data_IF_407141992723
#
_entry.id   IF_407141992723
#
_cell.length_a   1.000
_cell.length_b   1.000
_cell.length_c   1.000
_cell.angle_alpha   90.00
_cell.angle_beta   90.00
_cell.angle_gamma   90.00
#
_symmetry.space_group_name_H-M   'P 1'
#
loop_
_entity.id
_entity.type
_entity.pdbx_description
1 polymer ?
#
# COMPACT_ATOMS: atom_id res chain seq x y z
N UNK A 1 12.08 6.84 -22.92
CA UNK A 1 10.90 7.08 -22.84
C UNK A 1 10.39 8.73 -22.08
N UNK A 2 9.33 8.80 -22.84
CA UNK A 2 8.59 10.12 -22.06
C UNK A 2 8.72 9.95 -20.36
N UNK A 3 9.96 10.56 -20.06
CA UNK A 3 10.09 11.70 -18.73
C UNK A 3 9.98 12.53 -18.30
N UNK A 4 9.28 13.24 -17.18
CA UNK A 4 8.99 14.94 -16.91
C UNK A 4 10.60 14.84 -16.22
N UNK A 5 11.51 14.26 -15.76
CA UNK A 5 12.11 14.52 -15.32
C UNK A 5 13.66 14.36 -16.28
N UNK A 6 13.33 13.12 -16.77
CA UNK A 6 14.79 12.96 -17.48
C UNK A 6 15.20 13.31 -18.82
N UNK A 7 16.35 12.85 -19.95
CA UNK A 7 16.55 12.91 -21.39
C UNK A 7 15.47 12.22 -21.84
N UNK A 8 15.37 13.38 -23.18
CA UNK A 8 14.61 12.57 -24.24
C UNK A 8 14.57 11.89 -25.19
N UNK A 9 14.03 11.13 -25.81
CA UNK A 9 14.82 10.10 -26.57
C UNK A 9 14.47 10.40 -28.30
N UNK A 10 15.76 11.05 -28.92
CA UNK A 10 15.68 11.18 -29.95
C UNK A 10 14.99 10.81 -31.09
N UNK A 11 14.77 9.02 -30.87
CA UNK A 11 13.88 8.93 -32.28
C UNK A 11 12.27 8.72 -31.60
N UNK A 12 11.77 9.40 -30.78
CA UNK A 12 10.96 9.85 -30.54
C UNK A 12 10.50 11.48 -31.05
N UNK A 13 11.51 12.33 -30.90
CA UNK A 13 11.44 13.52 -31.23
C UNK A 13 11.72 13.95 -32.53
N UNK A 14 12.50 13.04 -33.38
CA UNK A 14 13.03 12.94 -34.83
C UNK A 14 12.28 12.79 -36.28
N UNK A 15 10.62 12.21 -35.61
CA UNK A 15 9.85 12.11 -36.35
C UNK A 15 8.69 13.36 -36.66
N UNK A 16 9.11 14.12 -35.26
CA UNK A 16 8.18 15.67 -36.02
C UNK A 16 9.23 17.07 -36.08
N UNK A 17 10.84 16.89 -35.82
CA UNK A 17 11.73 17.87 -35.50
C UNK A 17 12.78 17.78 -36.58
N UNK A 18 13.57 18.56 -37.36
CA UNK A 18 14.29 18.42 -38.03
C UNK A 18 15.80 17.71 -36.96
N UNK A 19 16.38 16.80 -37.50
CA UNK A 19 17.79 16.50 -36.65
C UNK A 19 18.71 17.62 -36.39
N UNK A 20 19.22 18.88 -37.18
CA UNK A 20 19.97 19.57 -36.57
C UNK A 20 19.35 20.07 -36.24
N UNK A 21 18.58 21.01 -35.62
CA UNK A 21 18.44 21.69 -34.50
C UNK A 21 17.52 20.60 -33.38
N UNK A 22 17.72 19.23 -33.33
CA UNK A 22 17.82 18.52 -32.24
C UNK A 22 19.42 17.53 -31.94
N UNK A 23 20.34 18.07 -32.62
CA UNK A 23 22.01 17.88 -32.28
C UNK A 23 22.19 18.80 -31.05
N UNK A 24 21.75 20.59 -31.38
CA UNK A 24 22.26 21.11 -30.61
C UNK A 24 21.83 21.43 -29.05
N UNK A 25 20.82 20.24 -28.97
CA UNK A 25 20.03 20.26 -27.19
C UNK A 25 20.31 18.90 -26.94
N UNK A 26 21.32 18.21 -27.61
CA UNK A 26 21.79 16.86 -27.35
C UNK A 26 22.71 16.98 -25.86
N UNK A 27 22.18 15.88 -24.62
CA UNK A 27 22.83 16.02 -23.66
C UNK A 27 24.08 15.40 -24.28
N UNK A 28 25.50 16.11 -23.48
CA UNK A 28 26.84 15.35 -23.25
C UNK A 28 26.26 13.96 -22.72
N UNK A 29 26.11 13.08 -21.59
CA UNK A 29 25.94 12.55 -21.07
C UNK A 29 25.13 10.98 -21.40
N UNK A 30 24.30 11.67 -22.01
CA UNK A 30 23.56 10.06 -22.57
C UNK A 30 22.92 10.25 -23.66
N UNK A 31 23.98 11.45 -24.45
CA UNK A 31 23.34 11.45 -25.80
C UNK A 31 21.75 11.56 -26.83
N UNK A 32 21.01 12.03 -25.68
CA UNK A 32 19.63 12.12 -25.59
C UNK A 32 19.39 13.77 -25.59
N UNK A 33 17.82 13.92 -25.98
CA UNK A 33 17.65 15.19 -26.28
C UNK A 33 17.71 15.68 -24.59
N UNK A 34 18.27 16.74 -23.72
CA UNK A 34 18.44 17.43 -22.74
C UNK A 34 16.99 18.19 -22.22
N UNK A 35 16.32 16.95 -21.42
CA UNK A 35 15.17 17.82 -20.95
C UNK A 35 15.62 18.37 -19.50
N UNK A 36 14.42 19.25 -18.99
CA UNK A 36 15.47 20.23 -18.14
C UNK A 36 17.31 20.63 -17.95
N UNK A 37 17.38 21.00 -19.53
CA UNK A 37 18.92 20.81 -19.36
C UNK A 37 19.30 22.29 -18.36
N UNK A 38 20.44 21.87 -18.70
CA UNK A 38 22.10 22.64 -17.73
C UNK A 38 23.10 22.76 -18.52
N UNK A 39 23.86 24.23 -18.25
CA UNK A 39 25.05 24.46 -19.09
C UNK A 39 25.81 24.15 -17.89
N UNK A 40 27.14 23.49 -18.66
CA UNK A 40 27.99 23.60 -17.39
C UNK A 40 28.91 25.16 -17.74
N UNK A 41 29.36 25.86 -16.71
CA UNK A 41 29.64 27.32 -16.61
C UNK A 41 31.10 27.59 -16.12
N UNK A 42 31.77 26.06 -16.08
CA UNK A 42 33.15 26.34 -15.24
C UNK A 42 34.44 26.77 -16.04
N UNK A 43 35.04 27.54 -15.43
CA UNK A 43 36.25 28.24 -15.75
C UNK A 43 37.09 27.79 -16.87
N UNK A 44 37.35 26.21 -16.85
CA UNK A 44 38.14 25.39 -17.80
C UNK A 44 37.26 25.47 -18.83
N UNK A 45 36.21 25.93 -19.41
CA UNK A 45 35.13 25.35 -20.42
C UNK A 45 34.82 27.40 -21.07
N UNK A 46 35.67 27.90 -20.44
CA UNK A 46 35.17 29.47 -21.15
C UNK A 46 35.43 30.07 -22.05
N UNK A 47 36.31 29.16 -23.36
CA UNK A 47 36.78 29.48 -24.40
C UNK A 47 36.32 28.56 -25.34
N UNK A 48 35.53 27.36 -24.89
CA UNK A 48 34.36 26.20 -25.69
C UNK A 48 33.65 27.51 -26.68
N UNK A 49 33.69 27.34 -27.88
CA UNK A 49 32.89 28.25 -28.71
C UNK A 49 31.29 27.71 -28.50
N UNK A 50 31.01 26.18 -28.14
CA UNK A 50 29.79 25.69 -27.90
C UNK A 50 29.11 25.26 -26.74
N UNK A 51 27.73 25.55 -26.31
CA UNK A 51 27.36 25.25 -25.26
C UNK A 51 27.47 24.16 -24.33
N UNK A 52 28.10 23.77 -23.71
CA UNK A 52 28.10 22.39 -22.76
C UNK A 52 26.54 21.84 -21.68
N UNK A 53 25.82 20.93 -22.84
CA UNK A 53 24.36 21.36 -22.42
C UNK A 53 24.28 19.56 -21.86
N UNK A 54 23.74 19.85 -20.61
CA UNK A 54 23.69 18.23 -19.95
C UNK A 54 22.03 18.35 -19.40
N UNK A 55 21.33 16.94 -19.24
CA UNK A 55 20.37 17.05 -18.49
C UNK A 55 20.42 17.53 -17.26
N UNK A 56 19.58 17.58 -16.37
CA UNK A 56 20.06 18.49 -15.15
C UNK A 56 20.01 17.19 -14.11
N UNK A 57 19.45 16.40 -14.61
CA UNK A 57 19.11 14.88 -13.77
C UNK A 57 20.59 13.67 -14.53
N UNK A 58 20.74 13.66 -15.39
CA UNK A 58 21.98 12.98 -15.79
C UNK A 58 22.96 13.75 -15.25
N UNK A 59 23.58 14.94 -14.97
CA UNK A 59 24.51 15.58 -14.08
C UNK A 59 24.55 15.37 -12.69
N UNK A 60 23.52 15.33 -11.80
CA UNK A 60 23.13 15.04 -10.65
C UNK A 60 23.30 13.94 -10.68
N UNK A 61 22.93 12.76 -11.58
CA UNK A 61 23.37 11.68 -11.07
C UNK A 61 25.21 11.00 -11.49
N UNK A 62 25.58 11.93 -12.45
CA UNK A 62 27.38 11.81 -12.29
C UNK A 62 27.85 11.95 -11.60
N UNK A 63 27.23 13.60 -10.91
CA UNK A 63 28.56 13.73 -9.78
C UNK A 63 28.21 13.14 -8.60
N UNK A 64 27.32 12.66 -8.46
CA UNK A 64 27.24 12.05 -7.07
C UNK A 64 28.24 10.46 -7.15
N UNK A 65 28.02 10.00 -8.33
CA UNK A 65 29.13 9.04 -8.49
C UNK A 65 30.33 9.02 -9.11
N UNK A 66 30.83 9.98 -9.25
CA UNK A 66 32.13 10.89 -9.45
C UNK A 66 32.56 11.71 -8.60
N UNK A 67 32.80 12.01 -7.52
CA UNK A 67 33.13 12.58 -6.10
C UNK A 67 33.47 14.30 -6.68
N UNK A 68 31.86 14.43 -7.63
CA UNK A 68 31.46 15.99 -7.67
C UNK A 68 32.58 16.26 -9.54
N UNK A 69 33.57 15.38 -9.96
CA UNK A 69 33.94 15.27 -11.22
C UNK A 69 33.67 16.57 -12.13
N UNK A 70 33.77 17.14 -13.18
CA UNK A 70 33.51 17.42 -14.29
C UNK A 70 33.24 16.57 -15.27
N UNK A 71 31.77 16.77 -16.11
CA UNK A 71 32.18 15.75 -16.87
C UNK A 71 32.74 15.49 -18.48
N UNK A 72 33.38 16.37 -18.34
CA UNK A 72 34.16 16.99 -19.92
C UNK A 72 35.88 16.72 -19.43
N UNK A 73 36.13 17.30 -18.33
CA UNK A 73 37.53 17.25 -18.41
C UNK A 73 38.75 16.57 -17.05
N UNK A 74 36.96 15.98 -15.68
CA UNK A 74 37.69 15.81 -14.99
C UNK A 74 37.99 16.72 -13.59
N UNK A 75 38.36 18.15 -13.99
CA UNK A 75 38.11 19.14 -12.77
C UNK A 75 37.33 18.89 -11.71
N UNK A 76 38.00 19.38 -10.61
CA UNK A 76 36.94 19.57 -8.99
C UNK A 76 36.50 20.53 -9.31
N UNK A 77 34.78 21.07 -8.53
CA UNK A 77 33.83 21.75 -8.04
C UNK A 77 33.52 22.14 -9.51
N UNK A 78 32.47 21.36 -10.48
CA UNK A 78 32.00 21.21 -11.42
C UNK A 78 30.67 22.40 -11.46
N UNK A 79 30.68 23.77 -11.80
CA UNK A 79 29.83 24.83 -12.26
C UNK A 79 28.63 24.25 -13.08
N UNK A 80 27.48 24.49 -13.05
CA UNK A 80 26.77 24.39 -14.15
C UNK A 80 25.31 25.83 -13.85
N UNK A 81 24.66 25.95 -14.64
CA UNK A 81 23.30 26.98 -14.81
C UNK A 81 22.57 26.59 -15.57
N UNK A 82 21.26 26.95 -14.94
CA UNK A 82 20.12 26.62 -15.83
C UNK A 82 19.98 27.39 -17.12
N UNK A 83 20.14 26.14 -18.13
CA UNK A 83 20.40 26.74 -19.68
C UNK A 83 18.45 27.35 -20.04
N UNK A 84 18.26 28.38 -19.68
CA UNK A 84 16.83 29.00 -19.61
C UNK A 84 16.45 28.79 -21.22
N UNK A 85 16.92 29.16 -22.03
CA UNK A 85 16.91 29.39 -23.48
C UNK A 85 16.65 27.60 -24.59
N UNK A 86 17.70 26.79 -23.69
CA UNK A 86 17.45 25.42 -24.23
C UNK A 86 16.36 24.65 -23.48
N UNK A 87 16.03 25.06 -22.57
CA UNK A 87 14.80 24.76 -21.74
C UNK A 87 13.55 24.95 -22.80
N UNK A 88 13.50 26.25 -22.66
CA UNK A 88 12.49 26.81 -23.46
C UNK A 88 12.00 26.23 -25.23
N UNK A 89 13.50 26.14 -25.71
CA UNK A 89 13.55 25.34 -27.12
C UNK A 89 13.29 23.84 -27.19
N UNK A 90 13.34 23.22 -26.30
CA UNK A 90 13.05 21.94 -25.75
C UNK A 90 11.46 21.54 -25.48
N UNK A 91 10.94 22.74 -24.38
CA UNK A 91 9.25 22.70 -24.77
C UNK A 91 8.44 22.97 -25.89
N UNK A 92 9.22 23.46 -26.58
CA UNK A 92 8.64 23.99 -28.38
C UNK A 92 8.44 22.72 -29.06
N UNK A 93 9.31 21.67 -28.65
CA UNK A 93 9.84 21.01 -29.98
C UNK A 93 8.25 20.28 -30.08
N UNK A 94 7.67 19.87 -30.98
CA UNK A 94 6.51 19.37 -31.57
C UNK A 94 6.99 17.66 -31.33
N UNK A 95 5.92 17.33 -30.93
CA UNK A 95 5.81 15.68 -30.70
C UNK A 95 4.68 15.00 -30.56
N UNK A 96 4.32 13.67 -31.18
CA UNK A 96 2.99 12.34 -30.92
C UNK A 96 2.98 12.23 -29.13
N UNK A 97 1.91 12.12 -29.13
CA UNK A 97 1.60 11.34 -27.97
C UNK A 97 2.63 10.25 -27.40
N UNK A 98 3.19 10.26 -26.32
CA UNK A 98 4.33 9.01 -25.92
C UNK A 98 3.92 7.79 -26.28
N UNK A 99 2.63 7.31 -25.54
CA UNK A 99 2.02 6.17 -25.64
C UNK A 99 1.86 5.39 -27.34
N UNK A 100 1.33 6.37 -27.90
CA UNK A 100 1.40 5.80 -29.36
C UNK A 100 2.38 5.77 -30.16
N UNK A 101 3.36 6.58 -29.79
CA UNK A 101 4.36 6.13 -30.42
C UNK A 101 5.20 4.58 -30.28
N UNK A 102 4.69 5.04 -28.81
CA UNK A 102 5.36 3.30 -28.21
C UNK A 102 4.10 1.85 -29.01
N UNK A 103 3.12 2.32 -28.78
CA UNK A 103 1.91 1.31 -29.66
C UNK A 103 2.49 1.09 -31.10
N UNK A 104 3.25 1.74 -31.76
CA UNK A 104 3.22 2.20 -33.15
C UNK A 104 4.64 1.23 -33.78
N UNK A 105 5.64 1.68 -32.57
CA UNK A 105 7.06 0.66 -32.62
C UNK A 105 6.50 -0.64 -32.01
N UNK A 106 5.39 -1.01 -31.46
CA UNK A 106 5.55 -2.57 -30.95
C UNK A 106 4.59 -3.30 -32.21
N UNK A 107 3.73 -2.14 -32.68
CA UNK A 107 2.55 -2.88 -34.16
C UNK A 107 3.89 -3.05 -35.41
N UNK A 108 4.86 -2.17 -35.62
CA UNK A 108 6.12 -2.75 -36.63
C UNK A 108 7.01 -3.74 -35.88
N UNK A 109 7.04 -4.08 -35.00
CA UNK A 109 8.14 -4.78 -34.88
C UNK A 109 7.12 -6.94 -34.66
N UNK A 110 5.92 -6.45 -35.08
CA UNK A 110 5.50 -8.29 -35.76
C UNK A 110 5.68 -8.44 -36.61
N UNK A 111 6.39 -9.85 -36.88
CA UNK A 111 6.65 -10.69 -38.10
C UNK A 111 4.91 -10.71 -38.39
N UNK A 112 4.69 -10.46 -39.83
CA UNK A 112 3.70 -10.74 -40.76
C UNK A 112 3.37 -12.11 -40.65
N UNK A 113 3.47 -13.04 -39.73
CA UNK A 113 3.02 -14.43 -40.55
C UNK A 113 1.66 -14.97 -40.61
N UNK A 114 1.70 -14.98 -41.68
CA UNK A 114 0.72 -16.35 -42.49
C UNK A 114 -0.55 -15.21 -42.63
N UNK A 115 -1.23 -14.46 -43.71
CA UNK A 115 -2.42 -14.69 -44.34
C UNK A 115 -1.60 -15.18 -45.53
N UNK A 116 -1.92 -16.62 -45.83
CA UNK A 116 -1.98 -17.47 -47.27
C UNK A 116 -3.15 -16.97 -48.19
N UNK A 117 -3.09 -16.36 -49.17
CA UNK A 117 -4.02 -15.84 -49.66
C UNK A 117 -4.76 -17.78 -50.27
N UNK A 118 -5.88 -18.09 -50.24
CA UNK A 118 -6.74 -18.29 -50.51
C UNK A 118 -8.13 -18.78 -50.56
N UNK A 119 -9.07 -17.79 -51.42
CA UNK A 119 -10.09 -17.90 -51.56
C UNK A 119 -11.51 -17.75 -50.46
N UNK A 120 -12.41 -16.93 -50.27
CA UNK A 120 -13.67 -16.58 -49.99
C UNK A 120 -14.03 -15.04 -49.99
N UNK A 121 -14.79 -14.69 -50.19
CA UNK A 121 -16.02 -13.85 -50.40
C UNK A 121 -16.38 -12.42 -49.55
N UNK A 122 -15.43 -11.46 -49.14
CA UNK A 122 -16.11 -10.28 -48.53
C UNK A 122 -16.95 -10.51 -47.36
N UNK A 123 -16.52 -11.17 -46.39
CA UNK A 123 -17.52 -10.55 -45.04
C UNK A 123 -16.18 -9.95 -44.63
N UNK A 124 -16.73 -8.34 -44.17
CA UNK A 124 -16.14 -7.13 -43.70
C UNK A 124 -15.69 -7.60 -42.08
N UNK A 125 -14.29 -8.02 -41.82
CA UNK A 125 -14.11 -8.61 -40.69
C UNK A 125 -13.60 -7.01 -40.22
N UNK A 126 -14.51 -6.52 -39.17
CA UNK A 126 -14.16 -5.34 -38.49
C UNK A 126 -12.91 -5.57 -37.50
N UNK A 127 -12.03 -5.13 -38.21
CA UNK A 127 -10.87 -5.09 -37.55
C UNK A 127 -10.83 -4.18 -36.53
N UNK A 128 -10.36 -4.94 -35.05
CA UNK A 128 -11.07 -4.21 -33.36
C UNK A 128 -10.40 -3.05 -33.32
N UNK A 129 -11.07 -1.80 -33.45
CA UNK A 129 -10.27 -0.66 -34.17
C UNK A 129 -9.59 -0.39 -32.83
N UNK A 130 -8.31 -0.32 -33.10
CA UNK A 130 -6.78 -0.52 -32.41
C UNK A 130 -7.09 1.22 -31.90
N UNK A 131 -6.95 1.41 -29.87
CA UNK A 131 -7.58 2.26 -29.56
C UNK A 131 -6.26 3.27 -30.54
N UNK A 132 -6.54 4.42 -30.58
CA UNK A 132 -5.10 5.08 -31.18
C UNK A 132 -5.76 7.36 -30.68
N UNK A 133 -4.41 7.48 -30.12
CA UNK A 133 -4.08 8.86 -30.01
C UNK A 133 -3.76 9.58 -30.56
N UNK A 134 -4.31 10.51 -30.87
CA UNK A 134 -4.11 11.74 -32.79
C UNK A 134 -3.34 12.68 -31.81
N UNK A 135 -3.13 12.78 -30.57
CA UNK A 135 -1.93 13.89 -29.99
C UNK A 135 -1.13 14.26 -30.65
N UNK A 136 -1.23 15.74 -31.22
CA UNK A 136 0.37 15.91 -31.89
C UNK A 136 0.15 17.97 -30.98
N UNK A 137 1.32 18.38 -30.02
CA UNK A 137 1.58 19.38 -29.69
C UNK A 137 3.41 19.39 -28.90
N UNK A 138 3.17 20.15 -28.09
CA UNK A 138 4.56 20.83 -27.75
C UNK A 138 5.10 19.88 -26.54
N UNK A 139 6.07 19.57 -26.48
CA UNK A 139 6.97 18.70 -24.99
C UNK A 139 6.12 19.20 -23.90
N UNK A 140 6.21 20.28 -23.61
CA UNK A 140 5.38 20.59 -22.33
C UNK A 140 3.68 20.90 -21.99
N UNK A 141 3.64 20.44 -23.02
CA UNK A 141 1.85 20.21 -23.11
C UNK A 141 1.99 18.53 -22.65
N UNK A 142 2.32 17.64 -23.23
CA UNK A 142 2.57 16.34 -23.16
C UNK A 142 2.23 15.62 -21.75
N UNK A 143 2.61 16.42 -19.99
CA UNK A 143 2.33 15.85 -19.19
C UNK A 143 0.86 15.84 -18.98
N UNK A 144 0.18 17.03 -19.29
CA UNK A 144 -1.22 17.60 -18.88
C UNK A 144 -2.09 16.63 -20.02
N UNK A 145 -1.25 16.54 -21.04
CA UNK A 145 -2.33 15.04 -21.87
C UNK A 145 -2.40 14.42 -21.69
N UNK A 146 -1.11 13.65 -20.78
CA UNK A 146 -0.80 11.86 -20.36
C UNK A 146 -1.94 11.74 -19.49
N UNK A 147 -2.32 12.91 -18.24
CA UNK A 147 -2.91 12.78 -17.34
C UNK A 147 -4.58 13.05 -17.23
N UNK A 148 -4.40 13.49 -18.66
CA UNK A 148 -6.29 14.15 -18.98
C UNK A 148 -6.86 14.13 -19.60
N UNK A 149 -6.28 14.06 -20.76
CA UNK A 149 -6.66 13.46 -21.94
C UNK A 149 -6.66 12.78 -22.90
N UNK A 150 -5.02 11.81 -22.18
CA UNK A 150 -5.11 10.99 -23.34
C UNK A 150 -5.80 9.75 -23.96
N UNK A 151 -6.58 9.30 -24.91
CA UNK A 151 -7.00 8.20 -25.03
C UNK A 151 -6.69 6.78 -25.00
N UNK A 152 -5.48 6.98 -24.65
CA UNK A 152 -4.41 5.32 -24.51
C UNK A 152 -4.53 5.24 -22.76
N UNK A 153 -4.76 6.42 -22.12
CA UNK A 153 -4.40 6.31 -20.35
C UNK A 153 -5.13 4.68 -19.93
N UNK A 154 -4.52 3.86 -19.43
CA UNK A 154 -5.09 2.91 -18.94
C UNK A 154 -5.92 3.08 -17.65
N UNK A 155 -7.06 2.69 -17.66
CA UNK A 155 -7.97 3.05 -16.53
C UNK A 155 -8.37 1.60 -15.91
N UNK A 156 -8.50 1.71 -14.75
CA UNK A 156 -9.06 0.79 -13.84
C UNK A 156 -11.03 0.55 -14.28
N UNK A 157 -11.07 -0.69 -14.35
CA UNK A 157 -12.49 -0.57 -13.76
C UNK A 157 -13.15 -0.18 -12.28
N UNK A 158 -14.00 0.72 -12.28
CA UNK A 158 -14.53 1.02 -10.50
C UNK A 158 -15.14 -0.09 -10.16
N UNK A 159 -14.85 -1.30 -10.82
CA UNK A 159 -15.85 -2.60 -10.18
C UNK A 159 -14.72 -3.77 -9.76
N UNK A 160 -13.01 -2.95 -9.89
CA UNK A 160 -11.89 -4.11 -9.61
C UNK A 160 -12.09 -4.68 -8.49
N UNK A 161 -12.22 -4.04 -7.32
CA UNK A 161 -12.36 -4.16 -5.61
C UNK A 161 -13.21 -5.37 -5.64
N UNK A 162 -14.41 -5.88 -6.89
CA UNK A 162 -15.18 -6.89 -6.48
C UNK A 162 -14.51 -7.89 -7.91
N UNK A 163 -13.77 -7.48 -8.11
CA UNK A 163 -13.29 -8.45 -9.40
C UNK A 163 -13.06 -8.41 -10.86
N UNK A 164 -13.35 -6.97 -11.21
CA UNK A 164 -13.39 -6.88 -12.65
C UNK A 164 -12.26 -6.28 -12.84
N UNK A 165 -11.35 -7.22 -13.83
CA UNK A 165 -9.36 -7.22 -13.98
C UNK A 165 -9.83 -6.77 -15.70
N UNK A 166 -10.88 -6.10 -16.22
CA UNK A 166 -10.59 -5.61 -17.38
C UNK A 166 -9.74 -4.69 -17.73
N UNK A 167 -8.96 -4.24 -18.58
CA UNK A 167 -8.23 -2.71 -18.54
C UNK A 167 -9.19 -1.70 -19.62
N UNK A 168 -9.11 -1.46 -19.48
CA UNK A 168 -9.84 0.08 -20.05
C UNK A 168 -9.08 1.11 -20.27
N UNK A 169 -9.50 2.27 -21.23
CA UNK A 169 -9.09 3.63 -21.48
C UNK A 169 -10.36 4.31 -21.70
N UNK A 170 -9.73 5.50 -21.89
CA UNK A 170 -11.09 6.61 -22.57
C UNK A 170 -11.94 6.31 -23.46
N UNK A 171 -11.44 5.75 -24.38
CA UNK A 171 -12.51 5.19 -25.37
C UNK A 171 -13.22 3.97 -25.22
N UNK A 172 -13.08 3.25 -24.77
CA UNK A 172 -13.96 1.89 -23.97
C UNK A 172 -14.41 2.02 -22.84
N UNK A 173 -14.06 2.47 -22.07
CA UNK A 173 -14.66 2.66 -20.21
C UNK A 173 -16.15 3.11 -20.37
N UNK A 174 -17.14 3.65 -21.33
CA UNK A 174 -18.40 3.84 -21.62
C UNK A 174 -19.08 3.00 -22.12
N UNK A 175 -18.49 1.94 -23.11
CA UNK A 175 -18.96 1.15 -23.50
C UNK A 175 -19.09 0.12 -22.99
N UNK A 176 -17.95 -0.47 -21.93
CA UNK A 176 -17.41 -1.60 -21.41
C UNK A 176 -18.57 -1.18 -19.87
N UNK A 177 -18.50 0.13 -19.42
CA UNK A 177 -20.08 0.46 -18.22
C UNK A 177 -21.25 -0.12 -18.84
N UNK A 178 -21.51 -0.08 -19.99
CA UNK A 178 -22.71 -0.26 -20.36
C UNK A 178 -23.13 -1.21 -20.46
N UNK A 179 -22.17 -2.12 -21.35
CA UNK A 179 -22.04 -3.71 -21.56
C UNK A 179 -22.10 -4.59 -20.48
N UNK A 180 -21.34 -4.42 -19.33
CA UNK A 180 -20.68 -5.21 -18.46
C UNK A 180 -21.54 -4.48 -16.60
N UNK A 181 -22.19 -3.43 -17.17
CA UNK A 181 -23.06 -3.37 -15.79
C UNK A 181 -23.96 -4.68 -15.54
N UNK A 182 -24.45 -5.11 -15.95
CA UNK A 182 -25.54 -6.46 -15.56
C UNK A 182 -24.46 -7.20 -14.80
N UNK A 183 -23.26 -7.97 -14.93
CA UNK A 183 -21.90 -8.17 -14.09
C UNK A 183 -21.72 -7.57 -13.42
N UNK A 184 -21.42 -6.42 -13.32
CA UNK A 184 -20.85 -5.71 -12.21
C UNK A 184 -22.06 -5.81 -11.03
N UNK A 185 -23.69 -5.60 -11.30
CA UNK A 185 -24.52 -5.75 -10.36
C UNK A 185 -24.43 -6.85 -9.84
N UNK A 186 -24.41 -7.91 -10.53
CA UNK A 186 -24.64 -9.47 -10.02
C UNK A 186 -23.18 -9.47 -9.21
N UNK A 187 -22.05 -8.95 -9.22
CA UNK A 187 -20.65 -8.99 -8.56
C UNK A 187 -20.60 -8.51 -7.42
N UNK A 188 -21.51 -6.95 -7.09
CA UNK A 188 -21.65 -6.31 -5.92
C UNK A 188 -22.92 -7.35 -5.31
N UNK A 189 -24.33 -7.96 -6.05
CA UNK A 189 -25.27 -8.72 -5.37
C UNK A 189 -24.53 -9.85 -4.27
N UNK A 190 -23.62 -10.51 -5.44
CA UNK A 190 -22.68 -11.64 -4.87
C UNK A 190 -22.26 -11.40 -3.51
N UNK A 191 -21.65 -10.20 -3.44
CA UNK A 191 -20.65 -9.76 -2.13
C UNK A 191 -22.02 -9.28 -0.99
N UNK A 192 -22.82 -8.64 -1.40
CA UNK A 192 -23.70 -8.29 -0.21
C UNK A 192 -24.41 -9.91 0.23
N UNK A 193 -24.34 -10.53 -0.41
CA UNK A 193 -24.98 -12.38 -0.12
C UNK A 193 -24.40 -12.75 0.72
N UNK A 194 -22.21 -12.82 0.87
CA UNK A 194 -21.15 -13.05 1.72
C UNK A 194 -21.56 -12.72 2.66
N UNK A 195 -21.57 -10.59 2.67
CA UNK A 195 -21.84 -10.23 3.58
C UNK A 195 -22.98 -10.33 4.59
N UNK A 196 -24.00 -10.84 4.17
CA UNK A 196 -25.36 -10.88 5.22
C UNK A 196 -25.16 -12.09 5.69
N UNK A 197 -24.63 -13.14 5.08
CA UNK A 197 -24.31 -14.76 6.03
C UNK A 197 -23.36 -14.45 7.13
N UNK A 198 -22.46 -13.69 6.92
CA UNK A 198 -21.23 -12.99 7.98
C UNK A 198 -21.68 -12.52 8.93
N UNK A 199 -22.96 -11.62 8.55
CA UNK A 199 -23.43 -11.43 9.28
C UNK A 199 -24.50 -12.08 10.04
N UNK A 200 -25.26 -12.96 9.48
CA UNK A 200 -26.46 -13.99 9.97
C UNK A 200 -25.23 -14.57 11.21
N UNK A 201 -24.06 -15.06 10.75
CA UNK A 201 -22.56 -16.34 11.52
C UNK A 201 -22.57 -15.22 12.69
N UNK A 202 -22.32 -13.66 12.91
CA UNK A 202 -21.77 -13.31 13.52
C UNK A 202 -22.48 -12.97 14.71
N UNK A 203 -24.16 -12.64 14.41
CA UNK A 203 -25.30 -12.84 15.46
C UNK A 203 -25.59 -14.28 16.48
N UNK A 204 -25.55 -15.30 15.25
CA UNK A 204 -25.73 -16.60 15.85
C UNK A 204 -24.21 -16.38 17.00
N UNK A 205 -23.39 -16.39 16.97
CA UNK A 205 -22.04 -16.24 17.74
C UNK A 205 -22.11 -15.48 18.43
N UNK A 206 -22.73 -14.16 18.63
CA UNK A 206 -22.83 -13.68 19.85
C UNK A 206 -24.33 -13.87 20.48
N UNK A 207 -25.26 -14.44 20.40
CA UNK A 207 -26.22 -15.44 20.78
C UNK A 207 -25.84 -16.71 21.79
N UNK A 208 -24.93 -16.88 20.87
CA UNK A 208 -23.96 -17.96 21.79
C UNK A 208 -23.11 -17.75 23.11
N UNK A 209 -22.39 -16.53 22.62
CA UNK A 209 -21.63 -16.27 23.64
C UNK A 209 -22.76 -15.78 25.18
N UNK A 210 -23.80 -14.66 24.54
CA UNK A 210 -24.52 -14.56 25.26
C UNK A 210 -24.99 -15.62 26.31
N UNK A 211 -25.95 -16.75 26.12
CA UNK A 211 -26.28 -17.83 26.61
C UNK A 211 -25.26 -18.79 27.80
N UNK A 212 -23.52 -18.63 27.17
CA UNK A 212 -22.88 -19.21 27.75
C UNK A 212 -22.64 -18.22 29.09
N UNK A 213 -22.52 -16.83 28.92
CA UNK A 213 -22.38 -15.89 30.34
C UNK A 213 -23.98 -15.88 31.27
N UNK A 214 -24.66 -16.23 30.37
CA UNK A 214 -25.84 -16.28 31.84
C UNK A 214 -25.40 -17.94 32.61
N UNK A 215 -25.07 -18.53 31.62
CA UNK A 215 -25.00 -20.16 32.53
C UNK A 215 -23.73 -20.26 33.32
N UNK A 216 -22.66 -19.77 32.89
CA UNK A 216 -21.38 -18.86 34.12
C UNK A 216 -22.31 -18.03 35.23
N UNK A 217 -22.90 -17.08 34.84
CA UNK A 217 -23.15 -16.44 35.99
C UNK A 217 -23.92 -17.15 37.00
N UNK A 218 -24.65 -17.97 36.44
CA UNK A 218 -26.05 -18.64 37.21
C UNK A 218 -24.73 -19.58 38.31
N UNK A 219 -23.42 -20.62 37.79
CA UNK A 219 -23.09 -20.89 38.00
C UNK A 219 -21.83 -20.84 39.42
N UNK A 220 -21.77 -19.52 39.27
CA UNK A 220 -21.05 -18.57 39.90
C UNK A 220 -21.84 -18.05 41.13
N UNK A 221 -23.51 -17.87 40.83
CA UNK A 221 -24.27 -17.40 41.90
C UNK A 221 -23.98 -18.80 42.96
N UNK A 222 -24.34 -20.04 42.33
CA UNK A 222 -24.32 -21.18 43.17
C UNK A 222 -23.31 -21.49 43.75
N UNK A 223 -22.06 -21.28 43.28
CA UNK A 223 -20.68 -21.93 43.85
C UNK A 223 -20.74 -20.60 45.13
N UNK A 224 -21.05 -19.09 44.70
CA UNK A 224 -21.07 -17.98 45.77
C UNK A 224 -22.10 -18.62 46.99
N UNK A 225 -23.28 -19.29 46.83
CA UNK A 225 -23.98 -19.39 48.10
C UNK A 225 -23.96 -20.93 48.89
N UNK A 226 -22.86 -21.75 48.23
CA UNK A 226 -22.31 -22.97 48.46
C UNK A 226 -21.29 -22.26 49.42
N UNK A 227 -19.85 -21.62 49.11
CA UNK A 227 -19.36 -21.32 49.84
C UNK A 227 -19.65 -20.23 50.90
N UNK A 228 -20.78 -19.44 51.29
CA UNK A 228 -21.26 -19.30 52.16
C UNK A 228 -21.70 -19.97 52.97
N UNK A 229 -22.61 -20.86 53.07
CA UNK A 229 -22.98 -21.94 53.35
C UNK A 229 -21.80 -23.26 54.38
N UNK A 230 -20.92 -23.17 53.30
CA UNK A 230 -20.05 -24.15 54.12
C UNK A 230 -19.24 -22.64 55.18
N UNK A 231 -18.88 -21.47 54.78
CA UNK A 231 -18.50 -20.48 56.15
C UNK A 231 -19.52 -20.99 57.26
N UNK A 232 -20.13 -20.66 57.00
CA UNK A 232 -21.20 -20.69 58.26
C UNK A 232 -20.93 -22.22 58.68
N UNK A 233 -21.07 -22.98 58.31
CA UNK A 233 -20.75 -24.19 58.47
C UNK A 233 -19.07 -24.56 59.99
N UNK A 234 -18.23 -23.75 58.74
CA UNK A 234 -16.81 -23.35 59.67
C UNK A 234 -17.21 -22.93 60.99
N UNK A 235 -17.68 -21.73 60.70
CA UNK A 235 -18.12 -20.91 62.14
C UNK A 235 -18.94 -21.27 63.08
N UNK A 236 -19.72 -22.23 62.82
CA UNK A 236 -20.47 -23.21 64.04
C UNK A 236 -19.23 -24.45 64.92
N UNK A 237 -18.76 -24.82 63.68
CA UNK A 237 -17.64 -25.85 64.30
C UNK A 237 -16.69 -25.00 65.04
N UNK A 238 -16.00 -24.11 64.77
CA UNK A 238 -14.81 -23.28 65.64
C UNK A 238 -15.45 -22.98 66.92
N UNK A 239 -17.12 -22.53 66.96
CA UNK A 239 -17.71 -22.05 68.35
C UNK A 239 -17.79 -23.34 68.89
N UNK A 240 -17.80 -24.43 68.80
CA UNK A 240 -18.53 -25.59 69.03
C UNK A 240 -16.78 -26.27 69.76
N UNK A 241 -16.02 -26.11 68.82
CA UNK A 241 -14.57 -26.54 69.69
C UNK A 241 -14.42 -25.90 70.69
N UNK A 242 -14.22 -24.29 70.51
CA UNK A 242 -13.66 -23.52 71.54
C UNK A 242 -14.25 -23.55 72.51
N UNK A 243 -15.89 -23.79 72.70
CA UNK A 243 -16.84 -23.90 73.74
C UNK A 243 -15.92 -25.45 74.57
N UNK A 244 -15.88 -25.99 73.68
CA UNK A 244 -15.41 -27.63 74.04
C UNK A 244 -14.15 -27.35 75.24
N UNK A 245 -12.86 -26.86 74.50
CA UNK A 245 -11.87 -26.34 74.92
C UNK A 245 -11.80 -25.83 76.40
N UNK A 246 -12.76 -24.54 76.55
CA UNK A 246 -13.05 -23.78 77.41
C UNK A 246 -14.14 -24.49 78.67
N UNK A 247 -14.71 -25.66 78.53
CA UNK A 247 -14.94 -26.62 79.28
C UNK A 247 -14.15 -27.56 79.92
N UNK A 248 -12.68 -28.18 79.23
CA UNK A 248 -11.94 -29.00 79.56
C UNK A 248 -10.85 -28.45 80.16
N UNK A 249 -10.59 -26.39 80.11
CA UNK A 249 -9.65 -26.22 80.79
C UNK A 249 -10.80 -25.65 82.51
N UNK A 250 -11.84 -25.70 82.54
CA UNK A 250 -12.70 -25.85 83.81
C UNK A 250 -12.59 -26.43 84.28
N UNK A 251 -12.54 -28.02 83.68
CA UNK A 251 -12.71 -29.34 84.34
C UNK A 251 -11.57 -29.69 84.75
N UNK A 252 -10.25 -29.48 84.24
CA UNK A 252 -8.84 -29.24 84.61
C UNK A 252 -8.80 -28.64 85.72
N UNK A 253 -9.40 -27.09 85.93
CA UNK A 253 -8.66 -26.26 86.96
C UNK A 253 -9.74 -26.51 88.25
N UNK A 254 -10.80 -27.13 88.17
CA UNK A 254 -11.55 -27.80 89.23
C UNK A 254 -11.04 -29.14 89.69
N UNK A 255 -10.07 -30.00 88.78
CA UNK A 255 -9.46 -31.03 89.66
C UNK A 255 -8.09 -30.72 90.05
N UNK A 256 -7.64 -29.52 89.37
CA UNK A 256 -6.48 -29.03 90.35
C UNK A 256 -6.21 -28.60 91.34
N UNK A 257 -7.66 -27.95 91.83
CA UNK A 257 -8.32 -26.99 93.05
C UNK A 257 -8.23 -28.66 94.01
N UNK A 258 -8.60 -30.14 93.31
CA UNK A 258 -9.44 -30.63 94.11
C UNK A 258 -7.90 -31.86 94.97
N UNK A 259 -6.62 -31.82 93.99
CA UNK A 259 -5.60 -32.16 94.52
C UNK A 259 -5.11 -31.08 95.41
N UNK A 260 -5.00 -29.77 95.42
CA UNK A 260 -4.60 -28.53 95.85
C UNK A 260 -5.17 -28.65 97.67
N UNK A 261 -6.52 -28.97 97.40
CA UNK A 261 -7.24 -29.08 98.46
C UNK A 261 -6.99 -30.74 99.59
N UNK A 262 -6.78 -31.41 98.83
CA UNK A 262 -6.49 -33.26 99.42
C UNK A 262 -4.72 -32.69 100.29
N UNK A 263 -4.12 -32.39 99.29
CA UNK A 263 -2.69 -31.76 99.75
C UNK A 263 -2.68 -31.16 100.98
N UNK A 264 -3.38 -29.86 100.92
CA UNK A 264 -4.06 -29.23 102.16
C UNK A 264 -4.21 -29.88 103.37
N UNK A 265 -5.46 -30.52 103.21
CA UNK A 265 -5.70 -31.18 104.33
C UNK A 265 -4.69 -32.42 105.11
N UNK A 266 -4.27 -33.15 104.08
CA UNK A 266 -2.70 -33.85 104.61
C UNK A 266 -2.15 -33.24 105.49
N UNK A 267 -1.69 -31.95 104.93
CA UNK A 267 -0.78 -31.38 105.79
C UNK A 267 -1.02 -30.90 107.01
N UNK A 268 -2.39 -30.01 107.53
CA UNK A 268 -3.31 -30.18 108.50
C UNK A 268 -2.80 -30.96 109.66
N UNK A 269 -3.13 -32.28 108.79
CA UNK A 269 -3.66 -33.19 109.98
C UNK A 269 -1.53 -34.29 110.14
N UNK A 270 -0.76 -33.48 109.76
CA UNK A 270 0.07 -34.02 110.24
C UNK A 270 1.25 -33.05 111.71
N UNK A 271 0.03 -32.08 111.69
CA UNK A 271 0.60 -31.05 112.81
C UNK A 271 -0.79 -31.25 114.45
#
# INVERSE_FOLDING_TARGET
>A
MWSSEGCLEKSWLSYRNSTEKLKTLECLLCHKIANNAVELICEDHEETKSALIVGEKCLKQYLINNRNQCPVENHDHCKYGKAKLVRQYVDELVVTCPRQFLLNLQLHQQPLNQVKEESQPQRSIQMPSVPMCTFEGKVKDVKEHLEHSCGLIELECRFKSFGCNEILNNQNIGSHMQVAMARHLEMLTNQFVIFQNKFDQMQEQLNKAESKNEEQAKEIELLKTNAQTQNIRIDDLVKDSTNSLQREQYLNSVQLFKVIFIVFKALIEMK
#
